data_IF_425122335967
#
_entry.id   IF_425122335967
#
_cell.length_a   1.000
_cell.length_b   1.000
_cell.length_c   1.000
_cell.angle_alpha   90.00
_cell.angle_beta   90.00
_cell.angle_gamma   90.00
#
_symmetry.space_group_name_H-M   'P 1'
#
loop_
_entity.id
_entity.type
_entity.pdbx_description
1 polymer ?
#
# COMPACT_ATOMS: atom_id res chain seq x y z
N UNK A 1 -8.29 17.93 12.84
CA UNK A 1 -6.88 18.64 12.46
C UNK A 1 -6.97 18.82 11.16
N UNK A 2 -6.09 19.70 10.61
CA UNK A 2 -5.67 19.71 8.86
C UNK A 2 -4.95 18.67 8.60
N UNK A 3 -5.42 18.25 7.61
CA UNK A 3 -4.60 17.35 7.12
C UNK A 3 -3.24 18.08 6.29
N UNK A 4 -2.36 17.40 6.01
CA UNK A 4 -0.57 17.76 5.38
C UNK A 4 -1.13 17.71 3.94
N UNK A 5 -1.17 18.83 2.62
CA UNK A 5 -0.96 18.77 1.63
C UNK A 5 0.00 18.81 0.53
N UNK A 6 1.20 18.59 1.08
CA UNK A 6 2.60 18.56 1.30
C UNK A 6 3.04 17.71 1.01
N UNK A 7 2.40 16.25 1.19
CA UNK A 7 2.94 14.99 0.34
C UNK A 7 1.88 13.94 0.68
N UNK A 8 2.24 12.67 0.15
CA UNK A 8 1.32 11.57 0.31
C UNK A 8 1.98 10.19 0.68
N UNK A 9 1.41 9.60 1.53
CA UNK A 9 1.59 8.75 1.87
C UNK A 9 1.24 7.14 0.53
N UNK A 10 2.04 7.03 0.28
CA UNK A 10 2.01 5.77 -0.28
C UNK A 10 2.26 4.40 0.38
N UNK A 11 1.24 3.38 0.24
CA UNK A 11 0.85 2.54 0.78
C UNK A 11 0.31 1.55 -0.11
N UNK A 12 1.13 -0.20 -0.29
CA UNK A 12 0.93 -1.42 -0.29
C UNK A 12 0.87 -2.23 0.68
N UNK A 13 0.13 -3.50 0.31
CA UNK A 13 0.35 -4.32 1.80
C UNK A 13 0.28 -5.51 1.00
N UNK A 14 0.85 -6.74 1.24
CA UNK A 14 0.78 -8.38 1.57
C UNK A 14 0.02 -8.46 2.33
N UNK A 15 -0.63 -10.06 1.48
CA UNK A 15 -1.17 -10.64 3.02
C UNK A 15 -1.39 -11.71 2.26
N UNK A 16 -1.44 -13.01 4.12
CA UNK A 16 -1.35 -14.35 3.82
C UNK A 16 -3.02 -14.43 2.70
N UNK A 17 -2.13 -15.35 1.77
CA UNK A 17 -3.31 -15.59 0.74
C UNK A 17 -2.64 -16.80 0.01
N UNK A 18 -3.59 -17.93 -0.70
CA UNK A 18 -3.59 -18.99 -1.06
C UNK A 18 -4.34 -19.34 -2.61
N UNK A 19 -3.59 -20.58 -3.04
CA UNK A 19 -4.36 -21.01 -4.35
C UNK A 19 -5.66 -21.63 -4.89
N UNK A 20 -5.99 -21.20 -3.30
CA UNK A 20 -7.58 -22.40 -3.14
C UNK A 20 -8.56 -20.77 -2.55
N UNK A 21 -9.74 -21.37 -3.19
CA UNK A 21 -10.86 -20.37 -3.01
C UNK A 21 -12.23 -20.75 -2.47
N UNK A 22 -12.65 -20.70 -1.26
CA UNK A 22 -12.53 -20.36 -0.24
C UNK A 22 -10.86 -20.44 0.19
N UNK A 23 -10.23 -19.77 1.23
CA UNK A 23 -9.17 -20.43 2.31
C UNK A 23 -9.78 -21.50 2.79
N UNK A 24 -8.81 -21.81 3.29
CA UNK A 24 -9.22 -23.12 4.53
C UNK A 24 -9.88 -22.88 5.49
N UNK A 25 -10.16 -24.13 5.80
CA UNK A 25 -10.52 -23.67 7.35
C UNK A 25 -9.87 -22.96 8.13
N UNK A 26 -10.21 -21.85 9.20
CA UNK A 26 -9.71 -21.38 10.17
C UNK A 26 -9.23 -20.13 9.44
N UNK A 27 -8.65 -20.44 7.96
CA UNK A 27 -7.54 -19.49 8.07
C UNK A 27 -8.20 -17.97 7.14
N UNK A 28 -7.55 -16.69 7.40
CA UNK A 28 -8.38 -15.38 6.42
C UNK A 28 -6.98 -14.87 5.93
N UNK A 29 -7.18 -13.80 5.03
CA UNK A 29 -6.21 -12.80 4.71
C UNK A 29 -5.81 -12.02 6.03
N UNK A 30 -4.80 -11.68 6.00
CA UNK A 30 -3.50 -10.69 7.20
C UNK A 30 -2.45 -10.33 6.67
N UNK A 31 -2.72 -9.43 6.75
CA UNK A 31 -1.59 -8.34 7.15
C UNK A 31 0.37 -9.12 6.82
N UNK A 32 0.76 -9.30 6.22
CA UNK A 32 2.05 -9.87 6.50
C UNK A 32 3.15 -8.91 6.20
N UNK A 33 2.64 -7.74 5.24
CA UNK A 33 4.17 -6.68 4.65
C UNK A 33 2.92 -5.08 4.85
N UNK A 34 3.26 -4.44 5.71
CA UNK A 34 3.05 -2.86 4.94
C UNK A 34 4.68 -1.95 4.13
N UNK A 35 4.66 -2.12 3.29
CA UNK A 35 5.25 -1.34 1.98
C UNK A 35 4.48 -0.46 2.20
N UNK A 36 5.81 0.53 2.02
CA UNK A 36 5.53 2.37 1.94
C UNK A 36 6.35 2.97 1.26
N UNK A 37 6.21 4.24 1.27
CA UNK A 37 7.14 5.51 0.81
C UNK A 37 6.43 6.90 1.17
N UNK A 38 6.86 7.98 0.79
CA UNK A 38 6.74 9.01 0.51
C UNK A 38 6.67 9.71 -0.62
N UNK A 39 5.42 10.34 -1.32
CA UNK A 39 5.94 11.41 -2.37
C UNK A 39 5.75 13.14 -1.95
N UNK A 40 6.74 13.78 -1.43
CA UNK A 40 6.98 15.01 -1.85
C UNK A 40 6.33 15.94 -2.72
N UNK A 41 5.09 16.53 -2.86
CA UNK A 41 4.47 17.21 -3.55
C UNK A 41 5.14 18.31 -4.46
N UNK A 42 6.09 19.17 -3.03
CA UNK A 42 7.07 20.06 -3.00
C UNK A 42 7.88 20.31 -3.67
N UNK A 43 8.56 19.19 -3.35
CA UNK A 43 10.16 19.22 -4.02
C UNK A 43 9.71 17.91 -5.40
N UNK A 44 8.83 17.25 -5.63
CA UNK A 44 8.53 16.41 -6.65
C UNK A 44 9.26 14.97 -6.77
N UNK A 45 9.76 14.30 -5.37
CA UNK A 45 10.26 13.67 -5.08
C UNK A 45 9.79 12.51 -4.19
N UNK A 46 10.18 11.70 -4.84
CA UNK A 46 9.82 10.05 -3.67
C UNK A 46 11.03 9.31 -2.91
N UNK A 47 10.90 9.46 -1.23
CA UNK A 47 11.31 8.78 -0.41
C UNK A 47 10.62 8.22 0.37
N UNK A 48 11.99 7.62 1.54
CA UNK A 48 11.73 6.78 2.34
C UNK A 48 11.06 5.16 2.34
N UNK A 49 11.39 4.59 1.16
CA UNK A 49 10.98 3.49 0.61
C UNK A 49 11.47 2.23 1.57
N UNK A 50 10.10 1.66 2.88
CA UNK A 50 10.34 1.19 3.93
C UNK A 50 9.47 -0.01 3.68
N UNK A 51 9.86 -1.22 4.12
CA UNK A 51 9.05 -2.83 4.27
C UNK A 51 9.05 -3.20 6.11
N UNK A 52 7.95 -3.09 6.24
CA UNK A 52 7.68 -3.25 7.49
C UNK A 52 6.76 -4.89 7.39
N UNK A 53 7.49 -5.63 7.91
CA UNK A 53 6.96 -7.13 8.27
C UNK A 53 6.14 -7.19 8.95
N UNK A 54 4.83 -7.93 9.27
CA UNK A 54 3.84 -8.20 10.23
C UNK A 54 3.63 -9.60 10.38
N UNK A 55 3.79 -10.11 11.91
CA UNK A 55 3.46 -11.41 11.83
C UNK A 55 1.72 -11.60 12.07
N UNK A 56 0.85 -12.43 11.00
CA UNK A 56 -0.23 -12.85 11.17
C UNK A 56 -0.48 -14.03 12.37
N UNK A 57 -1.80 -13.71 13.05
CA UNK A 57 -2.26 -14.19 14.36
C UNK A 57 -3.34 -14.98 13.92
N UNK A 58 -3.52 -15.93 13.19
CA UNK A 58 -4.76 -16.92 12.88
C UNK A 58 -4.66 -17.57 11.67
N UNK A 59 -3.40 -16.71 10.47
CA UNK A 59 -2.91 -17.24 9.66
C UNK A 59 -1.79 -17.86 9.21
N UNK A 60 -1.36 -18.90 8.71
CA UNK A 60 0.30 -19.59 8.19
C UNK A 60 0.42 -18.68 6.75
N UNK A 61 1.64 -18.23 6.80
CA UNK A 61 2.38 -17.96 5.26
C UNK A 61 2.16 -19.24 4.39
N UNK A 62 1.20 -19.86 3.66
CA UNK A 62 1.64 -20.70 2.63
C UNK A 62 2.22 -20.76 1.76
N UNK A 63 2.89 -21.78 0.97
CA UNK A 63 4.08 -22.19 0.08
C UNK A 63 3.41 -21.47 -1.13
N UNK A 64 2.21 -21.36 -1.18
CA UNK A 64 1.89 -20.02 -2.92
C UNK A 64 1.83 -19.04 -2.25
N UNK A 65 1.81 -18.38 -0.91
CA UNK A 65 1.93 -17.23 -0.23
C UNK A 65 3.67 -16.36 -0.82
N UNK A 66 4.12 -17.08 -0.27
CA UNK A 66 5.84 -17.10 -0.27
C UNK A 66 6.33 -17.45 -1.82
N UNK A 67 5.64 -18.26 -2.68
CA UNK A 67 6.22 -17.87 -3.76
C UNK A 67 5.92 -16.76 -4.60
N UNK A 68 4.73 -16.17 -4.56
CA UNK A 68 4.03 -14.96 -4.49
C UNK A 68 4.56 -13.93 -4.46
N UNK A 69 4.92 -13.51 -2.91
CA UNK A 69 5.33 -12.35 -2.16
C UNK A 69 6.90 -12.56 -2.00
N UNK A 70 7.62 -13.48 -2.19
CA UNK A 70 8.93 -13.93 -1.69
C UNK A 70 8.83 -13.74 0.22
N UNK A 71 7.86 -13.22 0.74
CA UNK A 71 7.81 -13.43 1.90
C UNK A 71 7.97 -14.78 2.91
N UNK A 72 8.36 -15.01 3.56
CA UNK A 72 8.87 -17.16 4.12
C UNK A 72 8.17 -16.66 6.11
N UNK A 73 7.55 -17.74 6.33
CA UNK A 73 7.28 -17.75 7.79
C UNK A 73 7.77 -17.16 8.28
N UNK A 74 9.72 -17.86 8.28
CA UNK A 74 10.85 -17.75 8.96
C UNK A 74 11.11 -16.20 9.08
N UNK A 75 10.96 -15.26 7.65
CA UNK A 75 11.41 -14.01 8.02
C UNK A 75 10.50 -13.03 8.46
N UNK A 76 9.33 -14.11 8.63
CA UNK A 76 8.00 -13.25 9.59
C UNK A 76 8.35 -13.04 10.97
N UNK A 77 8.94 -14.60 11.28
CA UNK A 77 9.11 -14.78 12.39
C UNK A 77 10.28 -13.94 13.21
N UNK A 78 11.62 -14.02 12.29
CA UNK A 78 12.22 -13.47 13.02
C UNK A 78 12.36 -11.69 12.99
N UNK A 79 11.91 -10.76 11.53
CA UNK A 79 12.07 -10.17 11.55
C UNK A 79 10.70 -8.78 11.57
N UNK A 80 9.57 -9.38 11.87
CA UNK A 80 8.07 -9.05 11.85
C UNK A 80 7.66 -8.77 13.03
N UNK A 81 7.20 -8.00 12.91
CA UNK A 81 6.84 -7.02 14.72
C UNK A 81 4.90 -7.50 14.56
N UNK A 82 4.45 -6.95 15.61
CA UNK A 82 2.50 -7.26 16.12
C UNK A 82 2.59 -6.14 14.93
N UNK A 83 0.85 -6.43 14.37
CA UNK A 83 -0.29 -5.62 13.68
C UNK A 83 0.10 -4.15 14.53
N UNK A 84 -0.66 -4.04 15.83
CA UNK A 84 -0.56 -2.98 16.83
C UNK A 84 0.35 -2.19 17.14
N UNK A 85 1.72 -2.80 16.55
CA UNK A 85 2.92 -2.30 16.47
C UNK A 85 3.21 -1.14 15.60
N UNK A 86 2.98 -1.69 14.19
CA UNK A 86 3.29 -1.66 12.83
C UNK A 86 2.10 -0.51 12.63
N UNK A 87 0.47 -0.34 13.11
CA UNK A 87 -0.18 0.93 13.28
C UNK A 87 0.47 2.08 14.30
N UNK A 88 0.64 1.22 14.81
CA UNK A 88 1.81 2.77 16.12
C UNK A 88 2.63 3.68 15.35
N UNK A 89 3.43 2.60 14.61
CA UNK A 89 4.45 3.28 13.77
C UNK A 89 3.91 3.83 12.71
N UNK A 90 3.01 3.88 11.88
CA UNK A 90 2.59 4.63 10.67
C UNK A 90 1.45 6.09 11.20
N UNK A 91 0.94 5.46 12.79
CA UNK A 91 0.58 7.58 13.22
C UNK A 91 1.98 7.89 13.60
N UNK A 92 2.86 7.25 14.54
CA UNK A 92 4.33 8.06 14.87
C UNK A 92 5.11 8.32 13.90
N UNK A 93 5.67 8.08 13.40
CA UNK A 93 6.67 8.50 12.06
C UNK A 93 6.02 8.58 10.70
N UNK A 94 4.85 8.34 10.45
CA UNK A 94 4.39 9.09 9.16
C UNK A 94 3.48 9.36 9.46
N UNK A 95 2.96 10.01 10.67
CA UNK A 95 2.03 10.77 10.58
C UNK A 95 0.64 10.26 10.08
N UNK A 96 0.19 9.49 9.55
CA UNK A 96 -0.67 8.74 8.67
C UNK A 96 -2.26 9.24 8.73
N UNK A 97 -2.14 9.65 10.05
CA UNK A 97 -3.96 10.21 10.43
C UNK A 97 -4.26 11.45 10.10
N UNK A 98 -2.61 11.91 10.01
CA UNK A 98 -2.91 13.51 9.58
C UNK A 98 -2.39 13.82 7.94
N UNK A 99 -1.98 12.39 7.36
CA UNK A 99 -1.00 12.40 6.15
C UNK A 99 -2.45 12.04 5.10
N UNK A 100 -2.38 12.85 3.80
CA UNK A 100 -3.00 11.95 2.86
C UNK A 100 -2.12 10.62 2.53
N UNK A 101 -3.18 9.55 2.61
CA UNK A 101 -2.90 8.24 1.71
C UNK A 101 -3.07 7.99 0.61
N UNK A 102 -2.43 6.87 -0.30
CA UNK A 102 -3.29 6.49 -1.61
C UNK A 102 -2.40 4.79 -1.36
N UNK A 103 -3.22 4.54 -1.89
CA UNK A 103 -2.88 2.49 -2.62
C UNK A 103 -3.68 2.26 -3.98
N UNK A 104 -2.92 1.21 -4.68
CA UNK A 104 -3.43 0.91 -6.10
C UNK A 104 -4.78 0.32 -6.03
N UNK A 105 -5.62 1.42 -5.52
CA UNK A 105 -6.86 0.20 -5.60
C UNK A 105 -7.58 0.63 -4.35
N UNK A 106 -8.41 -0.74 -3.79
CA UNK A 106 -9.25 -0.04 -2.41
C UNK A 106 -8.84 -1.75 -1.68
N UNK A 107 -8.23 -2.52 -2.06
CA UNK A 107 -7.95 -3.67 -1.34
C UNK A 107 -7.45 -3.27 0.26
N UNK A 108 -6.12 -2.73 -0.09
CA UNK A 108 -5.37 -2.25 1.14
C UNK A 108 -6.23 -1.47 2.50
N UNK A 109 -6.65 -0.37 1.79
CA UNK A 109 -7.98 0.46 2.73
C UNK A 109 -9.06 -0.70 3.37
N UNK A 110 -9.64 -1.58 2.46
CA UNK A 110 -10.53 -2.24 3.58
C UNK A 110 -9.82 -4.03 3.91
N UNK A 111 -8.73 -4.30 3.67
CA UNK A 111 -7.74 -5.18 4.78
C UNK A 111 -7.67 -4.57 5.70
N UNK A 112 -6.78 -3.73 5.77
CA UNK A 112 -6.42 -2.75 7.35
C UNK A 112 -7.58 -2.16 8.15
N UNK A 113 -8.95 -1.64 7.36
CA UNK A 113 -9.86 -1.70 8.31
C UNK A 113 -10.58 -2.56 8.97
N UNK A 114 -10.35 -4.36 8.00
CA UNK A 114 -11.00 -4.97 8.50
C UNK A 114 -10.57 -5.94 9.94
N UNK A 115 -8.62 -5.43 9.35
CA UNK A 115 -8.05 -6.17 10.44
C UNK A 115 -8.24 -5.34 11.93
N UNK A 116 -8.13 -4.24 11.77
CA UNK A 116 -7.79 -3.34 13.22
C UNK A 116 -9.34 -3.70 13.79
N UNK A 117 -10.41 -3.68 13.14
CA UNK A 117 -11.78 -4.23 13.72
C UNK A 117 -11.55 -5.53 14.54
N UNK A 118 -11.42 -6.20 13.86
CA UNK A 118 -11.21 -7.86 13.85
C UNK A 118 -10.17 -7.42 15.37
N UNK A 119 -9.43 -6.98 15.40
CA UNK A 119 -8.17 -7.11 16.62
C UNK A 119 -8.95 -5.41 17.78
N UNK A 120 -9.84 -5.14 17.81
CA UNK A 120 -10.08 -3.96 18.21
C UNK A 120 -8.98 -2.73 18.46
N UNK A 121 -8.27 -2.89 17.43
CA UNK A 121 -7.33 -1.42 16.96
C UNK A 121 -7.98 -0.09 16.48
N UNK A 122 -7.92 1.00 16.92
CA UNK A 122 -7.85 2.41 16.16
C UNK A 122 -7.20 2.12 14.61
N UNK A 123 -7.56 2.47 13.57
CA UNK A 123 -7.44 2.49 12.35
C UNK A 123 -6.24 3.72 12.06
N UNK A 124 -5.13 2.94 11.65
CA UNK A 124 -4.07 4.59 11.76
C UNK A 124 -3.62 5.39 10.65
N UNK A 125 -4.92 5.43 9.79
CA UNK A 125 -4.72 6.51 8.51
C UNK A 125 -6.34 7.43 8.78
N UNK A 126 -5.79 8.37 8.11
CA UNK A 126 -7.28 9.37 8.00
C UNK A 126 -7.37 9.33 6.52
N UNK A 127 -9.36 9.62 6.82
CA UNK A 127 -10.06 9.01 6.48
C UNK A 127 -9.93 9.29 5.00
N UNK A 128 -9.18 10.27 4.49
CA UNK A 128 -9.45 10.40 3.21
C UNK A 128 -7.97 9.71 2.59
N UNK A 129 -8.65 9.03 1.52
CA UNK A 129 -7.50 7.75 0.60
C UNK A 129 -7.58 8.22 -0.91
N UNK A 130 -6.40 7.99 -1.17
CA UNK A 130 -6.56 8.51 -3.08
C UNK A 130 -6.48 7.01 -3.69
N UNK A 131 -7.49 6.02 -4.21
CA UNK A 131 -7.43 5.37 -4.76
C UNK A 131 -6.68 5.61 -6.11
N UNK A 132 -5.71 5.66 -6.64
CA UNK A 132 -4.68 5.67 -7.40
C UNK A 132 -4.97 5.46 -8.95
N UNK A 133 -5.70 3.92 -8.73
CA UNK A 133 -5.80 3.05 -10.11
C UNK A 133 -7.11 3.75 -10.45
N UNK A 134 -8.20 4.33 -10.37
CA UNK A 134 -8.65 4.89 -10.15
C UNK A 134 -8.95 6.32 -10.88
N UNK A 135 -7.94 7.31 -10.07
CA UNK A 135 -7.43 8.56 -10.65
C UNK A 135 -6.74 8.28 -12.19
N UNK A 136 -6.19 7.34 -12.12
CA UNK A 136 -4.75 6.87 -13.14
C UNK A 136 -6.10 6.47 -14.61
N UNK A 137 -6.88 5.66 -14.09
CA UNK A 137 -8.15 5.52 -15.51
C UNK A 137 -9.25 6.29 -15.84
N UNK A 138 -9.18 7.98 -15.15
CA UNK A 138 -9.69 8.71 -15.44
C UNK A 138 -8.94 9.71 -16.06
N UNK A 139 -8.03 10.65 -15.69
CA UNK A 139 -6.83 10.94 -16.20
C UNK A 139 -6.53 10.56 -17.60
N UNK A 140 -5.78 9.16 -17.57
CA UNK A 140 -5.50 8.57 -19.07
C UNK A 140 -6.16 8.38 -19.63
N UNK A 141 -7.77 8.42 -19.33
CA UNK A 141 -8.84 7.64 -20.16
C UNK A 141 -8.50 6.33 -20.69
N UNK A 142 -8.03 5.78 -19.43
CA UNK A 142 -8.02 4.10 -19.61
C UNK A 142 -9.41 3.07 -18.89
N UNK A 143 -9.64 1.83 -19.06
CA UNK A 143 -10.03 1.45 -17.89
C UNK A 143 -9.16 1.14 -16.66
N UNK A 144 -9.79 0.92 -16.10
CA UNK A 144 -8.94 0.51 -14.50
C UNK A 144 -8.20 -0.90 -14.94
N UNK A 145 -6.56 -0.15 -15.45
CA UNK A 145 -5.74 -1.80 -15.44
C UNK A 145 -4.90 -2.05 -13.90
N UNK A 146 -3.89 -3.10 -14.14
CA UNK A 146 -3.18 -3.20 -12.99
C UNK A 146 -1.70 -1.90 -13.27
N UNK A 147 -1.42 -2.26 -12.01
CA UNK A 147 -0.20 -1.73 -11.88
C UNK A 147 0.90 -1.34 -12.82
N UNK A 148 1.05 -2.95 -12.90
CA UNK A 148 2.06 -2.99 -14.03
C UNK A 148 1.98 -2.69 -15.38
N UNK A 149 0.96 -2.95 -15.53
CA UNK A 149 0.00 -2.38 -17.33
C UNK A 149 0.08 -0.65 -16.95
N UNK A 150 -0.22 -0.50 -16.03
CA UNK A 150 -0.41 1.62 -15.78
C UNK A 150 1.18 2.05 -16.10
N UNK A 151 1.78 1.50 -15.39
CA UNK A 151 3.55 1.59 -15.70
C UNK A 151 3.99 1.60 -17.20
N UNK A 152 3.51 0.55 -17.86
CA UNK A 152 3.86 0.67 -19.55
C UNK A 152 2.83 1.43 -19.95
N UNK A 153 1.87 1.86 -19.68
CA UNK A 153 1.10 3.17 -20.49
C UNK A 153 1.88 4.42 -20.22
N UNK A 154 2.32 4.66 -18.89
CA UNK A 154 2.77 5.69 -18.20
C UNK A 154 4.65 5.85 -19.62
N UNK A 155 5.11 4.64 -19.79
CA UNK A 155 6.62 4.84 -20.11
C UNK A 155 7.48 4.38 -19.04
N UNK A 156 6.95 4.12 -17.92
CA UNK A 156 7.68 3.67 -16.84
C UNK A 156 8.22 1.73 -16.53
N UNK A 157 9.52 2.19 -16.44
CA UNK A 157 9.93 0.53 -15.83
C UNK A 157 9.77 0.26 -14.33
N UNK A 158 8.95 -1.11 -13.93
CA UNK A 158 9.03 -1.60 -12.69
C UNK A 158 10.45 -1.61 -11.79
N UNK A 159 10.52 -1.17 -11.01
CA UNK A 159 12.23 -0.91 -9.58
C UNK A 159 11.42 -2.26 -9.06
N UNK A 160 11.76 -3.02 -8.83
CA UNK A 160 12.49 -4.20 -7.23
C UNK A 160 11.60 -5.09 -7.89
N UNK A 161 10.65 -6.02 -7.11
CA UNK A 161 10.09 -6.77 -7.42
C UNK A 161 8.58 -7.13 -7.04
N UNK A 162 7.72 -7.46 -8.08
CA UNK A 162 6.78 -7.19 -7.90
C UNK A 162 6.07 -8.45 -6.49
N UNK A 163 4.70 -7.65 -6.41
CA UNK A 163 4.57 -8.64 -5.04
C UNK A 163 5.64 -8.51 -3.64
N UNK A 164 6.49 -7.34 -3.52
CA UNK A 164 6.55 -7.12 -2.44
C UNK A 164 6.22 -5.66 -2.19
N UNK A 165 5.56 -5.40 -1.36
CA UNK A 165 5.10 -4.09 -0.70
C UNK A 165 5.62 -3.09 -1.00
N UNK A 166 7.24 -2.77 -0.28
CA UNK A 166 8.02 -1.36 -0.32
C UNK A 166 8.23 -1.19 -1.90
N UNK A 167 8.11 -2.66 -2.50
CA UNK A 167 8.23 -2.09 -3.86
C UNK A 167 6.88 -1.55 -5.11
N UNK A 168 6.13 -2.28 -4.23
CA UNK A 168 4.64 -1.99 -5.25
C UNK A 168 4.43 -0.47 -4.53
N UNK A 169 4.36 -0.09 -3.77
CA UNK A 169 4.43 1.38 -2.98
C UNK A 169 5.25 2.34 -3.82
N UNK A 170 6.71 1.97 -3.86
CA UNK A 170 7.38 2.47 -5.04
C UNK A 170 7.03 2.94 -5.97
N UNK A 171 6.57 1.91 -7.00
CA UNK A 171 5.97 2.05 -8.38
C UNK A 171 4.55 2.73 -8.20
N UNK A 172 4.16 2.68 -7.62
CA UNK A 172 2.86 3.38 -6.99
C UNK A 172 2.97 4.85 -6.89
N UNK A 173 4.04 5.07 -6.47
CA UNK A 173 4.50 6.61 -5.98
C UNK A 173 4.93 7.15 -7.72
N UNK A 174 5.74 6.06 -8.10
CA UNK A 174 6.26 6.90 -9.46
C UNK A 174 5.10 7.01 -10.88
N UNK A 175 4.24 6.15 -10.73
CA UNK A 175 2.82 6.19 -11.20
C UNK A 175 2.05 7.87 -10.65
N UNK A 176 2.19 7.98 -9.90
CA UNK A 176 1.30 9.36 -9.00
C UNK A 176 2.52 10.51 -9.62
N UNK A 177 3.74 10.23 -9.21
CA UNK A 177 4.61 11.07 -9.90
C UNK A 177 4.40 11.76 -11.48
N UNK A 178 4.27 10.97 -12.12
CA UNK A 178 3.82 10.90 -13.56
C UNK A 178 2.90 11.65 -13.83
N UNK A 179 1.89 11.13 -12.78
CA UNK A 179 0.15 12.02 -13.20
C UNK A 179 0.53 13.58 -12.39
N UNK A 180 1.28 13.61 -11.66
CA UNK A 180 1.24 15.32 -11.72
C UNK A 180 2.03 15.75 -12.61
N UNK A 181 3.44 15.59 -12.71
CA UNK A 181 3.89 16.08 -13.91
C UNK A 181 2.77 16.31 -15.22
N UNK A 182 2.46 15.05 -15.54
CA UNK A 182 1.48 14.97 -16.73
C UNK A 182 0.43 16.27 -16.97
N UNK A 183 -0.55 15.98 -15.65
CA UNK A 183 -1.80 16.68 -15.40
C UNK A 183 -1.32 18.20 -14.56
N UNK A 184 -0.51 18.21 -14.17
CA UNK A 184 -0.37 19.40 -12.76
C UNK A 184 -0.96 18.71 -11.72
N UNK A 185 -0.54 19.49 -10.77
CA UNK A 185 -0.82 19.26 -9.45
C UNK A 185 -2.14 19.69 -8.46
N UNK A 186 -2.53 20.55 -9.42
CA UNK A 186 -4.09 21.28 -8.72
C UNK A 186 -5.29 20.49 -9.24
N UNK A 187 -4.84 19.54 -10.82
CA UNK A 187 -5.54 18.93 -11.03
C UNK A 187 -5.43 17.50 -10.00
N UNK A 188 -4.61 17.23 -10.04
CA UNK A 188 -4.48 16.09 -9.14
C UNK A 188 -5.27 16.02 -7.74
N UNK A 189 -5.01 17.34 -6.96
CA UNK A 189 -5.17 17.87 -5.66
C UNK A 189 -6.93 17.70 -5.86
N UNK A 190 -7.75 17.52 -6.75
CA UNK A 190 -9.10 17.46 -6.73
C UNK A 190 -9.57 16.05 -5.93
N UNK A 191 -8.49 15.18 -6.57
CA UNK A 191 -9.10 13.52 -6.37
C UNK A 191 -8.36 13.23 -4.65
N UNK A 192 -7.86 14.49 -3.79
CA UNK A 192 -7.17 14.33 -2.51
C UNK A 192 -8.38 14.43 -2.08
#
# INVERSE_FOLDING_TARGET
MAIRKDRVLIVDIEATCWDVKPPPAGQQSEIIEIGLCVYDLNEDHVYGKRSILVKPVLSEISDFCTSLTSITSQQVEQDGIEFEEACSMLVADYLARKTLWASWGSFDRKLFRKQCRQMGLSYPFGDKHMNLRKVFGQLDGHRTVGMTEALRIAGLEFRGRHHRGHDDAWNIALLLQHLVRRHGLDLIRRHM
#
